data_IF_034467362121
#
_entry.id   IF_034467362121
#
_cell.length_a   1.000
_cell.length_b   1.000
_cell.length_c   1.000
_cell.angle_alpha   90.00
_cell.angle_beta   90.00
_cell.angle_gamma   90.00
#
_symmetry.space_group_name_H-M   'P 1'
#
loop_
_entity.id
_entity.type
_entity.pdbx_description
1 polymer ?
#
# COMPACT_ATOMS: atom_id res chain seq x y z
N UNK A 1 -1.94 1.82 -19.90
CA UNK A 1 -2.13 2.07 -18.57
C UNK A 1 -0.91 1.97 -17.64
N UNK A 2 -0.39 0.73 -17.51
CA UNK A 2 0.48 0.81 -16.16
C UNK A 2 2.34 1.76 -16.91
N UNK A 3 1.86 1.48 -17.98
CA UNK A 3 2.98 2.48 -19.26
C UNK A 3 2.99 3.86 -18.42
N UNK A 4 1.11 4.28 -18.80
CA UNK A 4 1.03 5.90 -18.24
C UNK A 4 1.38 5.96 -16.65
N UNK A 5 1.44 5.14 -15.61
CA UNK A 5 0.87 5.30 -14.77
C UNK A 5 2.69 5.87 -14.67
N UNK A 6 4.07 4.97 -15.10
CA UNK A 6 5.01 5.12 -14.49
C UNK A 6 5.75 6.04 -15.16
N UNK A 7 4.89 6.77 -16.67
CA UNK A 7 5.48 7.97 -16.84
C UNK A 7 4.76 9.51 -16.19
N UNK A 8 3.53 9.13 -15.63
CA UNK A 8 3.47 10.50 -14.76
C UNK A 8 3.67 10.19 -13.39
N UNK A 9 3.75 9.19 -12.86
CA UNK A 9 5.51 9.44 -11.66
C UNK A 9 6.40 10.11 -12.38
N UNK A 10 7.40 9.50 -13.26
CA UNK A 10 8.40 9.89 -13.54
C UNK A 10 8.43 11.65 -13.71
N UNK A 11 7.15 11.68 -14.64
CA UNK A 11 7.01 13.34 -14.56
C UNK A 11 6.72 14.65 -13.35
N UNK A 12 6.04 13.72 -12.37
CA UNK A 12 6.10 14.48 -10.85
C UNK A 12 7.19 14.29 -10.43
N UNK A 13 8.23 13.27 -10.21
CA UNK A 13 9.58 13.29 -10.32
C UNK A 13 10.57 14.64 -10.23
N UNK A 14 10.72 14.61 -11.89
CA UNK A 14 11.44 15.95 -12.19
C UNK A 14 10.65 16.88 -11.79
N UNK A 15 9.70 17.21 -12.01
CA UNK A 15 8.72 18.86 -11.53
C UNK A 15 9.07 18.61 -9.92
N UNK A 16 9.32 17.99 -9.38
CA UNK A 16 9.48 17.70 -7.90
C UNK A 16 10.89 18.15 -7.59
N UNK A 17 11.97 17.75 -8.02
CA UNK A 17 13.31 17.96 -8.21
C UNK A 17 13.63 19.49 -8.76
N UNK A 18 12.95 19.56 -9.56
CA UNK A 18 13.07 21.16 -10.35
C UNK A 18 12.75 22.36 -9.83
N UNK A 19 11.47 21.97 -9.03
CA UNK A 19 10.97 22.93 -7.70
C UNK A 19 11.61 22.64 -6.80
N UNK A 20 12.76 21.98 -6.49
CA UNK A 20 13.45 21.77 -5.44
C UNK A 20 13.00 21.11 -3.87
N UNK A 21 11.57 20.56 -4.23
CA UNK A 21 10.74 19.64 -2.63
C UNK A 21 11.28 18.72 -2.92
N UNK A 22 12.21 17.75 -3.88
CA UNK A 22 12.87 16.71 -3.07
C UNK A 22 14.28 16.99 -3.41
N UNK A 23 15.38 15.98 -2.41
CA UNK A 23 16.51 16.04 -2.40
C UNK A 23 16.93 15.42 -3.51
N UNK A 24 18.36 15.97 -4.22
CA UNK A 24 18.89 14.80 -5.18
C UNK A 24 19.49 13.36 -4.99
N UNK A 25 18.75 13.13 -3.45
CA UNK A 25 19.08 11.87 -3.15
C UNK A 25 17.80 11.14 -3.10
N UNK A 26 16.99 11.38 -2.88
CA UNK A 26 15.38 11.33 -3.58
C UNK A 26 15.13 11.15 -4.95
N UNK A 27 15.81 12.09 -5.46
CA UNK A 27 15.29 12.03 -7.03
C UNK A 27 15.76 10.80 -7.40
N UNK A 28 17.18 10.85 -6.75
CA UNK A 28 18.13 9.48 -7.71
C UNK A 28 17.10 8.52 -7.12
N UNK A 29 17.14 7.92 -5.64
CA UNK A 29 15.97 7.22 -5.46
C UNK A 29 15.29 6.74 -6.64
N UNK A 30 14.39 7.82 -6.70
CA UNK A 30 12.99 7.58 -7.49
C UNK A 30 13.23 7.22 -8.70
N UNK A 31 14.55 7.62 -9.25
CA UNK A 31 14.91 7.12 -11.28
C UNK A 31 15.00 5.80 -10.70
N UNK A 32 16.07 5.51 -9.75
CA UNK A 32 16.32 3.88 -9.71
C UNK A 32 14.78 3.12 -9.73
N UNK A 33 13.97 3.32 -9.11
CA UNK A 33 12.45 2.93 -9.12
C UNK A 33 12.00 2.48 -10.59
N UNK A 34 11.88 4.08 -11.00
CA UNK A 34 11.04 4.06 -12.61
C UNK A 34 12.17 3.19 -13.22
N UNK A 35 13.48 3.67 -13.22
CA UNK A 35 14.03 2.07 -14.55
C UNK A 35 14.04 0.96 -13.58
N UNK A 36 13.72 0.28 -12.77
CA UNK A 36 13.44 -1.00 -12.16
C UNK A 36 11.68 -1.01 -12.77
N UNK A 37 10.79 -0.12 -12.65
CA UNK A 37 9.65 -0.75 -13.44
C UNK A 37 9.53 -0.69 -14.65
N UNK A 38 10.42 0.37 -15.13
CA UNK A 38 10.50 -0.01 -17.06
C UNK A 38 10.93 -0.96 -17.46
N UNK A 39 11.89 -1.62 -16.50
CA UNK A 39 12.69 -2.81 -16.86
C UNK A 39 11.30 -4.16 -16.77
N UNK A 40 10.78 -4.22 -15.39
CA UNK A 40 10.22 -5.16 -15.21
C UNK A 40 8.64 -4.86 -16.43
N UNK A 41 7.92 -3.69 -16.38
CA UNK A 41 6.97 -3.89 -17.60
C UNK A 41 7.52 -4.15 -18.81
N UNK A 42 8.57 -4.42 -19.43
CA UNK A 42 9.00 -4.63 -20.79
C UNK A 42 9.70 -6.51 -20.79
N UNK A 43 10.20 -6.67 -19.68
CA UNK A 43 10.85 -7.92 -19.57
C UNK A 43 10.11 -8.88 -18.60
N UNK A 44 9.30 -8.66 -17.53
CA UNK A 44 8.88 -9.61 -16.60
C UNK A 44 7.36 -9.61 -17.21
N UNK A 45 7.00 -11.18 -17.66
CA UNK A 45 5.44 -11.51 -17.89
C UNK A 45 4.41 -12.54 -17.00
N UNK A 46 5.11 -12.36 -15.59
CA UNK A 46 4.66 -12.61 -14.58
C UNK A 46 2.95 -12.16 -14.32
N UNK A 47 2.21 -12.74 -14.47
CA UNK A 47 0.99 -12.30 -13.61
C UNK A 47 1.23 -11.08 -12.54
N UNK A 48 2.00 -10.87 -11.87
CA UNK A 48 2.20 -10.61 -10.60
C UNK A 48 3.09 -8.96 -11.16
N UNK A 49 3.53 -9.28 -11.93
CA UNK A 49 4.20 -7.63 -12.43
C UNK A 49 4.16 -6.53 -12.27
N UNK A 50 2.62 -6.07 -12.60
CA UNK A 50 2.03 -5.12 -12.68
C UNK A 50 1.96 -4.52 -11.13
N UNK A 51 1.66 -5.60 -10.18
CA UNK A 51 1.54 -5.79 -8.95
C UNK A 51 2.35 -4.79 -8.07
N UNK A 52 4.15 -5.62 -8.48
CA UNK A 52 5.52 -5.47 -7.75
C UNK A 52 5.56 -3.82 -8.39
N UNK A 53 5.13 -4.06 -9.47
CA UNK A 53 5.80 -2.22 -10.29
C UNK A 53 4.88 -1.23 -9.45
N UNK A 54 3.39 -1.53 -9.15
CA UNK A 54 2.69 -0.26 -8.33
C UNK A 54 2.98 -0.03 -6.95
N UNK A 55 3.54 -1.45 -6.39
CA UNK A 55 3.96 -1.54 -4.82
C UNK A 55 5.42 -0.37 -4.90
N UNK A 56 6.10 -0.66 -5.87
CA UNK A 56 7.82 -0.13 -6.38
C UNK A 56 7.55 1.47 -6.16
N UNK A 57 6.35 1.73 -7.06
CA UNK A 57 5.78 3.29 -7.16
C UNK A 57 5.62 4.13 -6.29
N UNK A 58 4.43 3.22 -5.52
CA UNK A 58 3.88 3.59 -4.17
C UNK A 58 4.60 4.10 -3.03
N UNK A 59 5.76 3.43 -2.80
CA UNK A 59 6.61 3.66 -1.86
C UNK A 59 6.85 5.20 -1.63
N UNK A 60 6.85 5.53 -0.61
CA UNK A 60 6.95 7.05 -0.30
C UNK A 60 8.42 7.74 -0.96
N UNK A 61 8.10 8.92 -1.46
CA UNK A 61 9.50 9.27 -2.27
C UNK A 61 10.84 9.13 -1.18
N UNK A 62 10.81 9.63 0.10
CA UNK A 62 11.28 9.43 1.08
C UNK A 62 11.94 8.35 2.11
N UNK A 63 11.21 7.06 1.33
CA UNK A 63 10.60 5.97 1.74
C UNK A 63 11.93 4.87 1.16
N UNK A 64 12.55 4.20 2.06
CA UNK A 64 13.01 2.71 1.17
C UNK A 64 12.65 1.78 1.02
N UNK A 65 12.16 1.35 -0.48
CA UNK A 65 11.63 0.28 -1.11
C UNK A 65 12.38 -0.85 -0.30
N UNK A 66 11.54 -1.87 0.06
CA UNK A 66 12.64 -3.09 0.31
C UNK A 66 12.42 -4.33 -0.43
N UNK A 67 13.05 -4.71 -1.52
CA UNK A 67 13.31 -5.32 -2.56
C UNK A 67 13.36 -6.96 -1.63
N UNK A 68 13.68 -7.08 -0.22
CA UNK A 68 13.63 -8.62 0.13
C UNK A 68 12.42 -8.42 0.74
N UNK A 69 11.19 -8.02 0.62
CA UNK A 69 10.08 -7.95 1.05
C UNK A 69 9.23 -9.30 0.09
N UNK A 70 9.90 -9.87 -0.68
CA UNK A 70 9.12 -11.37 -0.90
C UNK A 70 9.58 -12.10 -0.30
N UNK A 71 10.48 -11.93 0.73
CA UNK A 71 10.79 -12.54 1.84
C UNK A 71 10.00 -12.76 3.21
N UNK A 72 10.10 -13.75 4.62
CA UNK A 72 9.39 -14.08 5.70
C UNK A 72 8.57 -12.89 6.08
N UNK A 73 7.54 -13.51 6.90
CA UNK A 73 6.48 -12.98 7.63
C UNK A 73 7.42 -12.36 8.38
N UNK A 74 6.76 -10.63 8.80
CA UNK A 74 7.10 -9.80 9.46
C UNK A 74 8.45 -8.42 8.96
N UNK A 75 8.11 -8.84 7.64
CA UNK A 75 9.17 -7.13 7.23
C UNK A 75 8.44 -6.45 6.41
N UNK A 76 8.32 -5.22 6.84
CA UNK A 76 7.76 -3.83 6.13
C UNK A 76 8.20 -3.92 4.59
N UNK A 77 6.76 -3.39 3.38
CA UNK A 77 7.36 -3.90 2.19
C UNK A 77 8.43 -2.27 1.81
N UNK A 78 8.12 -1.18 2.72
CA UNK A 78 9.30 -0.09 2.81
C UNK A 78 9.10 0.22 4.44
N UNK A 79 10.07 1.24 4.71
CA UNK A 79 10.31 2.29 5.88
C UNK A 79 10.30 3.71 4.87
N UNK A 80 9.08 4.69 5.61
CA UNK A 80 9.27 5.59 5.52
C UNK A 80 9.73 6.62 6.64
N UNK A 81 10.13 7.90 6.35
CA UNK A 81 10.80 8.46 7.53
C UNK A 81 10.01 9.88 7.91
N UNK A 82 9.48 10.52 9.05
CA UNK A 82 9.02 11.03 9.63
C UNK A 82 10.11 12.26 10.00
N UNK A 83 10.03 13.33 10.63
CA UNK A 83 10.41 14.44 11.11
C UNK A 83 11.35 13.46 12.43
N UNK A 84 10.91 12.58 12.91
CA UNK A 84 10.59 11.91 14.16
C UNK A 84 11.87 10.56 14.30
N UNK A 85 10.87 9.57 13.03
CA UNK A 85 11.16 8.35 13.37
C UNK A 85 11.19 7.63 12.27
N UNK A 86 11.68 6.62 11.56
CA UNK A 86 11.38 5.64 10.39
C UNK A 86 10.07 4.89 10.99
N UNK A 87 8.83 4.97 9.94
CA UNK A 87 7.97 4.25 10.26
C UNK A 87 7.88 3.04 9.49
N UNK A 88 7.46 1.98 9.47
CA UNK A 88 7.22 0.98 8.83
C UNK A 88 5.99 1.30 7.87
N UNK A 89 5.41 1.01 6.66
CA UNK A 89 4.84 1.04 5.97
C UNK A 89 4.60 -0.47 5.06
N UNK A 90 3.05 -0.53 5.14
CA UNK A 90 2.83 -1.71 4.49
C UNK A 90 1.59 -1.72 2.81
N UNK A 91 2.44 -1.85 2.16
CA UNK A 91 1.24 -1.89 0.66
C UNK A 91 0.56 -2.60 0.57
N UNK A 92 -0.77 -2.95 0.47
CA UNK A 92 -1.81 -3.74 -0.32
C UNK A 92 -2.43 -3.29 -1.25
N UNK A 93 -2.09 -4.30 -2.36
CA UNK A 93 -2.92 -4.47 -3.56
C UNK A 93 -3.46 -5.37 -3.79
N UNK A 94 -4.74 -5.20 -3.91
CA UNK A 94 -6.04 -6.64 -3.94
C UNK A 94 -6.22 -7.50 -3.13
N UNK A 95 -6.02 -7.20 -1.91
CA UNK A 95 -5.95 -8.11 -0.52
C UNK A 95 -5.17 -8.94 -0.03
N UNK A 96 -4.11 -7.89 -0.48
CA UNK A 96 -2.51 -9.39 0.03
C UNK A 96 -3.12 -9.70 1.93
N UNK A 97 -2.58 -10.85 2.12
CA UNK A 97 -1.98 -11.77 3.56
C UNK A 97 -2.54 -10.21 4.59
N UNK A 98 -3.10 -9.96 5.32
CA UNK A 98 -3.52 -8.70 6.24
C UNK A 98 -3.01 -9.51 7.73
N UNK A 99 -2.68 -11.14 7.55
CA UNK A 99 -2.02 -11.95 9.14
C UNK A 99 -0.95 -11.25 9.70
N UNK A 100 0.22 -10.78 8.88
CA UNK A 100 1.09 -10.14 9.53
C UNK A 100 0.67 -8.50 10.10
N UNK A 101 -0.12 -7.91 9.68
CA UNK A 101 -0.44 -6.87 10.65
C UNK A 101 -1.28 -6.90 11.69
N UNK A 102 -2.25 -7.82 11.63
CA UNK A 102 -3.01 -8.41 12.78
C UNK A 102 -1.43 -9.07 13.71
N UNK A 103 -0.80 -9.91 13.34
CA UNK A 103 0.26 -9.94 14.47
C UNK A 103 0.95 -9.04 14.76
N UNK A 104 1.30 -7.75 13.79
CA UNK A 104 1.90 -7.16 14.35
C UNK A 104 1.53 -5.67 15.34
N UNK A 105 0.08 -5.86 15.00
CA UNK A 105 -0.54 -4.73 15.71
C UNK A 105 -1.13 -5.47 17.57
N UNK A 106 -0.68 -7.29 17.30
CA UNK A 106 -1.06 -7.79 18.54
C UNK A 106 0.77 -7.60 19.27
N UNK A 107 1.90 -7.45 18.64
CA UNK A 107 2.92 -7.25 19.34
C UNK A 107 3.08 -6.04 19.84
N UNK A 108 2.05 -5.22 19.58
CA UNK A 108 2.05 -3.76 20.22
C UNK A 108 2.47 -2.91 18.93
N UNK A 109 2.80 -3.32 17.86
CA UNK A 109 2.76 -2.15 16.80
C UNK A 109 1.79 -0.99 16.86
N UNK A 110 2.22 0.35 16.71
CA UNK A 110 0.80 1.59 16.31
C UNK A 110 1.69 2.20 15.29
N UNK A 111 2.40 2.15 15.29
CA UNK A 111 3.41 3.08 13.92
C UNK A 111 3.37 3.00 12.55
N UNK A 112 2.51 1.46 12.15
CA UNK A 112 2.89 0.85 10.70
C UNK A 112 1.40 2.01 10.19
N UNK A 113 1.75 2.23 8.95
CA UNK A 113 1.29 3.34 7.98
C UNK A 113 0.89 2.16 7.02
N UNK A 114 -0.37 1.88 6.44
CA UNK A 114 -1.40 0.81 5.41
C UNK A 114 -1.22 1.45 4.23
N UNK A 115 -0.71 1.16 3.10
CA UNK A 115 -1.55 2.02 1.78
C UNK A 115 -2.36 0.71 1.16
N UNK A 116 -3.16 1.42 0.62
CA UNK A 116 -4.11 0.31 -0.09
C UNK A 116 -4.48 0.87 -1.29
N UNK A 117 -4.23 -0.28 -2.37
CA UNK A 117 -4.91 0.39 -3.71
C UNK A 117 -5.91 -0.99 -4.21
N UNK A 118 -6.53 -1.28 -5.36
CA UNK A 118 -7.32 -1.76 -5.83
C UNK A 118 -6.92 -2.49 -7.33
N UNK A 119 -6.47 -3.01 -8.29
CA UNK A 119 -6.54 -3.65 -9.11
C UNK A 119 -7.76 -3.34 -9.73
N UNK A 120 -8.22 -3.39 -10.79
CA UNK A 120 -8.95 -3.49 -11.49
C UNK A 120 -8.62 -4.37 -12.85
N UNK A 121 -9.62 -5.61 -13.57
CA UNK A 121 -9.31 -5.93 -14.95
C UNK A 121 -7.52 -6.41 -14.37
N UNK A 122 -7.09 -6.51 -15.47
CA UNK A 122 -5.61 -7.17 -15.88
C UNK A 122 -6.00 -8.61 -16.14
N UNK A 123 -5.52 -8.72 -17.09
CA UNK A 123 -5.71 -10.54 -18.10
C UNK A 123 -4.16 -10.15 -19.37
N UNK A 124 -4.22 -11.36 -19.66
CA UNK A 124 -2.84 -11.38 -20.50
C UNK A 124 -2.98 -10.45 -21.59
N UNK A 125 -4.30 -9.62 -21.96
CA UNK A 125 -4.29 -8.78 -23.04
C UNK A 125 -4.75 -7.45 -22.59
N UNK A 126 -5.04 -7.31 -21.58
CA UNK A 126 -5.49 -5.68 -20.50
C UNK A 126 -4.45 -5.67 -19.75
N UNK A 127 -3.81 -4.55 -19.41
CA UNK A 127 -3.15 -4.18 -18.09
C UNK A 127 -4.31 -3.82 -16.74
N UNK A 128 -4.07 -3.97 -15.50
CA UNK A 128 -4.70 -3.60 -14.92
C UNK A 128 -4.51 -1.98 -14.41
N UNK A 129 -6.22 -1.63 -14.30
CA UNK A 129 -5.86 0.04 -13.22
C UNK A 129 -6.20 -0.50 -11.91
N UNK A 130 -5.30 0.88 -11.69
CA UNK A 130 -6.02 1.02 -10.06
C UNK A 130 -6.79 1.83 -9.34
N UNK A 131 -7.18 2.23 -8.70
CA UNK A 131 -7.79 2.75 -8.13
C UNK A 131 -6.85 3.47 -6.89
N UNK A 132 -7.50 4.82 -7.01
CA UNK A 132 -6.60 6.06 -6.19
C UNK A 132 -6.29 5.32 -5.08
N UNK A 133 -4.64 5.66 -4.88
CA UNK A 133 -4.48 4.68 -3.54
C UNK A 133 -4.96 5.64 -2.27
N UNK A 134 -5.06 5.22 -1.10
CA UNK A 134 -5.34 5.17 0.36
C UNK A 134 -4.91 4.63 1.12
N UNK A 135 -4.46 6.05 2.22
CA UNK A 135 -3.83 5.43 3.22
C UNK A 135 -4.38 5.47 4.69
N UNK A 136 -4.21 4.62 5.84
CA UNK A 136 -4.42 4.57 7.08
C UNK A 136 -3.68 4.41 7.90
N UNK A 137 -3.95 4.05 9.35
CA UNK A 137 -3.04 3.42 10.07
C UNK A 137 -3.06 2.00 10.66
N UNK A 138 -2.57 1.04 11.13
CA UNK A 138 -2.64 -0.02 11.63
C UNK A 138 -3.72 -0.47 12.47
N UNK A 139 -3.87 1.28 13.24
CA UNK A 139 -5.50 1.12 14.48
C UNK A 139 -6.22 1.04 13.65
N UNK A 140 -6.54 2.10 12.45
CA UNK A 140 -7.79 2.21 11.74
C UNK A 140 -8.18 0.68 11.47
N UNK A 141 -7.32 0.14 10.73
CA UNK A 141 -7.24 -1.06 10.01
C UNK A 141 -7.97 -2.25 10.95
N UNK A 142 -7.35 -2.44 12.41
CA UNK A 142 -7.41 -3.31 12.92
C UNK A 142 -8.91 -2.99 14.12
N UNK A 143 -9.13 -1.56 14.30
CA UNK A 143 -10.33 -1.46 14.52
C UNK A 143 -11.56 -2.10 13.79
N UNK A 144 -11.63 -1.42 12.45
CA UNK A 144 -12.50 -2.51 11.71
C UNK A 144 -12.10 -3.52 11.48
N UNK A 145 -11.40 -4.01 11.64
CA UNK A 145 -11.14 -5.66 11.72
C UNK A 145 -12.03 -6.16 12.61
N UNK A 146 -11.62 -6.14 13.56
CA UNK A 146 -12.29 -6.35 14.96
C UNK A 146 -14.22 -5.87 15.27
N UNK A 147 -14.54 -5.17 14.24
CA UNK A 147 -16.11 -4.63 14.38
C UNK A 147 -16.88 -5.74 13.44
N UNK A 148 -15.88 -5.47 12.77
CA UNK A 148 -16.64 -6.46 11.56
C UNK A 148 -16.45 -7.92 11.33
N UNK A 149 -15.36 -8.50 12.34
CA UNK A 149 -14.89 -10.11 12.52
C UNK A 149 -15.88 -10.57 13.30
N UNK A 150 -16.30 -9.83 14.37
CA UNK A 150 -16.94 -10.16 15.54
C UNK A 150 -18.77 -10.75 14.96
N UNK A 151 -18.98 -9.55 13.94
CA UNK A 151 -20.61 -9.66 13.15
C UNK A 151 -20.43 -10.88 12.31
N UNK A 152 -19.31 -11.49 11.49
CA UNK A 152 -19.39 -12.73 10.79
C UNK A 152 -19.80 -14.07 11.13
N UNK A 153 -19.36 -13.88 12.63
CA UNK A 153 -19.55 -15.32 13.18
C UNK A 153 -21.11 -15.39 13.33
N UNK A 154 -21.81 -14.50 13.12
CA UNK A 154 -23.33 -14.88 13.15
C UNK A 154 -23.70 -15.84 11.67
N UNK A 155 -24.21 -17.25 11.65
CA UNK A 155 -25.05 -17.76 10.94
C UNK A 155 -26.13 -16.87 9.86
N UNK A 156 -26.43 -16.36 8.54
CA UNK A 156 -26.91 -15.74 7.49
C UNK A 156 -26.44 -16.08 6.69
N UNK A 157 -27.44 -16.03 5.48
CA UNK A 157 -26.42 -15.94 3.60
C UNK A 157 -26.55 -15.29 3.33
N UNK A 158 -25.37 -15.46 2.62
CA UNK A 158 -23.89 -14.16 2.46
C UNK A 158 -22.77 -14.18 3.16
N UNK A 159 -22.96 -14.75 4.57
CA UNK A 159 -21.49 -14.66 5.21
C UNK A 159 -20.75 -15.55 5.13
N UNK A 160 -19.54 -15.34 5.71
CA UNK A 160 -18.17 -16.31 5.06
C UNK A 160 -18.61 -17.57 6.30
N UNK A 161 -17.75 -18.73 5.63
CA UNK A 161 -17.66 -19.67 6.05
C UNK A 161 -16.79 -19.90 7.19
N UNK A 162 -16.90 -20.51 8.75
CA UNK A 162 -16.07 -20.87 9.81
C UNK A 162 -14.72 -20.94 9.72
N UNK A 163 -14.33 -21.17 8.41
CA UNK A 163 -12.80 -20.73 8.30
C UNK A 163 -11.91 -19.49 8.51
N UNK A 164 -10.77 -19.60 8.99
CA UNK A 164 -10.03 -18.07 9.42
C UNK A 164 -9.77 -17.53 8.29
N UNK A 165 -9.24 -18.46 6.72
CA UNK A 165 -9.23 -17.51 5.72
C UNK A 165 -10.49 -17.12 4.88
N UNK A 166 -11.84 -17.27 4.90
CA UNK A 166 -12.92 -17.02 4.45
C UNK A 166 -13.26 -15.19 5.30
N UNK A 167 -13.24 -15.69 6.41
CA UNK A 167 -13.32 -14.25 7.17
C UNK A 167 -12.19 -13.15 7.00
N UNK A 168 -11.27 -13.75 6.81
CA UNK A 168 -10.03 -12.85 6.55
C UNK A 168 -10.52 -12.08 4.82
N UNK A 169 -10.34 -13.02 3.79
CA UNK A 169 -11.06 -11.99 2.59
C UNK A 169 -12.41 -11.30 2.55
N UNK A 170 -13.37 -11.81 3.15
CA UNK A 170 -14.80 -10.96 3.81
C UNK A 170 -14.33 -10.19 4.40
N UNK A 171 -13.05 -9.98 5.33
CA UNK A 171 -13.35 -8.62 5.89
C UNK A 171 -12.47 -7.80 4.99
N UNK A 172 -10.93 -8.10 4.35
CA UNK A 172 -10.15 -7.13 3.62
C UNK A 172 -11.38 -6.64 2.13
N UNK A 173 -12.37 -7.62 2.13
CA UNK A 173 -13.44 -6.85 0.63
C UNK A 173 -14.13 -6.17 1.52
N UNK A 174 -14.43 -5.80 2.57
CA UNK A 174 -15.36 -4.34 3.27
C UNK A 174 -14.12 -3.61 3.61
N UNK A 175 -13.27 -3.90 3.75
CA UNK A 175 -12.18 -2.93 4.20
C UNK A 175 -11.68 -2.13 2.92
N UNK A 176 -11.85 -2.65 1.91
CA UNK A 176 -11.88 -1.61 0.50
C UNK A 176 -13.35 -1.03 0.40
N UNK A 177 -14.30 -0.94 0.62
CA UNK A 177 -15.49 0.41 0.67
C UNK A 177 -15.21 0.70 1.89
N UNK A 178 -14.82 0.24 3.02
CA UNK A 178 -14.78 1.42 4.20
C UNK A 178 -13.17 2.41 3.86
N UNK A 179 -12.29 2.08 3.02
CA UNK A 179 -11.13 2.92 3.24
C UNK A 179 -11.58 3.81 1.90
N UNK A 180 -12.21 3.71 0.92
CA UNK A 180 -12.58 4.67 -0.06
C UNK A 180 -13.74 5.47 0.83
N UNK A 181 -14.41 5.62 1.71
CA UNK A 181 -15.48 6.36 2.40
C UNK A 181 -14.66 7.69 3.37
N UNK A 182 -13.66 6.84 3.88
CA UNK A 182 -12.84 7.31 4.83
C UNK A 182 -11.60 7.60 5.19
N UNK A 183 -11.03 6.81 3.82
CA UNK A 183 -9.40 6.93 3.78
C UNK A 183 -9.15 8.27 2.66
N UNK A 184 -8.07 8.95 3.60
CA UNK A 184 -6.96 9.98 2.95
C UNK A 184 -6.97 9.21 1.67
N UNK A 185 -6.43 9.86 0.76
CA UNK A 185 -5.76 9.78 -0.69
C UNK A 185 -4.68 10.03 -0.27
N UNK A 186 -3.88 9.24 -1.06
CA UNK A 186 -2.53 8.79 -0.81
C UNK A 186 -1.94 9.30 -1.61
N UNK A 187 -0.35 10.11 -1.73
CA UNK A 187 0.12 10.71 -2.49
C UNK A 187 1.48 10.23 -2.04
N UNK A 188 2.51 9.41 -2.90
CA UNK A 188 3.98 8.79 -2.34
C UNK A 188 5.15 10.15 -2.44
N UNK A 189 4.39 11.42 -2.39
CA UNK A 189 5.12 12.80 -2.44
C UNK A 189 5.04 13.86 -1.40
N UNK A 190 3.91 13.40 -0.76
CA UNK A 190 3.42 13.41 0.85
C UNK A 190 4.14 12.92 2.11
N UNK A 191 4.58 13.26 2.65
CA UNK A 191 5.22 13.01 3.88
C UNK A 191 3.76 12.63 4.95
N UNK A 192 3.79 11.53 5.45
CA UNK A 192 2.11 11.07 6.35
C UNK A 192 2.90 10.87 7.74
N UNK A 193 2.32 11.04 9.09
CA UNK A 193 1.89 10.65 10.19
C UNK A 193 0.94 10.06 10.87
N UNK A 194 0.93 9.42 12.00
CA UNK A 194 -0.22 8.97 12.62
C UNK A 194 -0.49 9.74 14.05
N UNK A 195 -1.69 10.80 13.66
CA UNK A 195 -2.19 11.55 15.26
C UNK A 195 -3.48 10.98 15.53
N UNK A 196 -3.72 11.10 16.90
CA UNK A 196 -4.69 10.01 17.43
C UNK A 196 -4.90 8.88 17.19
N UNK A 197 -4.25 7.98 16.49
CA UNK A 197 -4.69 7.07 15.92
C UNK A 197 -4.96 6.46 14.03
N UNK A 198 -4.91 8.09 14.01
CA UNK A 198 -5.65 8.08 12.62
C UNK A 198 -4.19 8.64 11.34
N UNK A 199 -4.11 8.24 10.57
CA UNK A 199 -3.29 8.61 9.25
C UNK A 199 -3.60 10.16 8.64
N UNK A 200 -2.19 11.26 8.89
CA UNK A 200 -2.75 12.14 8.63
C UNK A 200 -1.11 13.22 7.56
N UNK A 201 -1.76 13.50 6.75
CA UNK A 201 -0.49 14.47 5.80
C UNK A 201 0.27 15.67 6.92
N UNK A 202 1.49 15.49 6.60
CA UNK A 202 2.57 16.65 7.23
C UNK A 202 3.48 17.53 6.14
N UNK A 203 2.66 18.56 6.93
CA UNK A 203 2.82 19.85 5.76
C UNK A 203 4.62 20.16 6.56
#
# INVERSE_FOLDING_TARGET
MMFKFIQDYSSAVEVLHDEKQITTKEYNACNNRIRTALYLYLNDRTQGRDGKIAEMLLTPVHGNYNKSAVSPAGKADCLASDKIRSRKVEIKINGGCVQGLLDAYANGDRNTLVIYTIAHGGNSLAPATYTTPRIASIEDFIEFYNENGKKSSTKGAGKPRDDKKSMIQWIVKKWRLHIDELGIEYNPFIRYTIVNGHAQAVE
#
